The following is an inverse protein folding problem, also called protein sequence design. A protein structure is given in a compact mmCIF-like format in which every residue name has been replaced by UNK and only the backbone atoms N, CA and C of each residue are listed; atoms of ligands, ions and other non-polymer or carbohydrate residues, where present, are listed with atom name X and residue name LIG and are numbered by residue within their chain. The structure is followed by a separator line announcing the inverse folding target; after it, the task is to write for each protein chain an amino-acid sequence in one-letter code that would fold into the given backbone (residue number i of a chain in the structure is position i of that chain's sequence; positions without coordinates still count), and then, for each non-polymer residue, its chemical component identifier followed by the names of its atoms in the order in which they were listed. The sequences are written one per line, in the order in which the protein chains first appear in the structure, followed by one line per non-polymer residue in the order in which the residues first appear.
data_IF_784255665240
#
_entry.id   IF_784255665240
#
_cell.length_a   1.000
_cell.length_b   1.000
_cell.length_c   1.000
_cell.angle_alpha   90.00
_cell.angle_beta   90.00
_cell.angle_gamma   90.00
#
_symmetry.space_group_name_H-M   'P 1'
#
loop_
_entity.id
_entity.type
_entity.pdbx_description
1 polymer ?
#
# COMPACT_ATOMS: atom_id res chain seq x y z
N UNK A 1 2.97 -3.34 -4.26
CA UNK A 1 3.66 -2.47 -3.47
C UNK A 1 5.20 -2.31 -3.52
N UNK A 2 5.43 -3.30 -4.15
CA UNK A 2 7.07 -2.26 -5.40
C UNK A 2 6.89 -0.81 -5.51
N UNK A 3 6.08 -1.16 -6.47
CA UNK A 3 5.80 0.27 -7.32
C UNK A 3 5.69 1.30 -6.08
N UNK A 4 5.40 1.08 -5.11
CA UNK A 4 4.84 2.34 -4.02
C UNK A 4 6.11 2.25 -3.39
N UNK A 5 6.54 1.07 -2.88
CA UNK A 5 7.81 1.55 -1.93
C UNK A 5 9.31 2.77 -2.98
N UNK A 6 9.39 2.01 -4.11
CA UNK A 6 10.17 2.66 -5.06
C UNK A 6 9.71 3.85 -5.30
N UNK A 7 8.75 4.61 -5.21
CA UNK A 7 8.54 5.55 -5.69
C UNK A 7 8.37 6.33 -4.47
N UNK A 8 8.38 6.15 -3.37
CA UNK A 8 8.95 6.80 -1.92
C UNK A 8 9.99 6.89 -1.36
N UNK A 9 11.22 5.94 -1.58
CA UNK A 9 12.73 5.90 -1.91
C UNK A 9 13.19 6.72 -2.81
N UNK A 10 12.21 6.95 -3.94
CA UNK A 10 13.18 7.68 -5.02
C UNK A 10 12.69 9.04 -5.14
N UNK A 11 11.85 9.47 -4.69
CA UNK A 11 11.43 10.88 -4.21
C UNK A 11 12.51 11.98 -4.00
N UNK A 12 12.51 13.34 -4.38
CA UNK A 12 13.15 14.07 -4.48
C UNK A 12 13.08 14.74 -3.54
N UNK A 13 12.11 15.36 -3.04
CA UNK A 13 11.17 15.76 -1.62
C UNK A 13 10.97 14.82 -0.66
N UNK A 14 11.27 15.37 0.53
CA UNK A 14 10.91 14.70 1.85
C UNK A 14 11.08 12.78 1.48
N UNK A 15 12.36 12.23 1.18
CA UNK A 15 12.90 11.02 0.92
C UNK A 15 12.65 10.21 2.08
N UNK A 16 11.71 9.00 2.16
CA UNK A 16 11.82 8.47 3.02
C UNK A 16 13.01 7.21 3.17
N UNK A 17 13.71 7.39 4.48
CA UNK A 17 14.75 5.85 4.77
C UNK A 17 13.93 4.76 4.14
N UNK A 18 14.63 3.62 3.84
CA UNK A 18 14.08 2.51 3.97
C UNK A 18 13.26 2.24 4.65
N UNK A 19 14.00 2.24 5.63
CA UNK A 19 12.84 1.40 7.06
C UNK A 19 11.78 2.82 7.70
N UNK A 20 11.81 3.91 7.22
CA UNK A 20 10.65 4.87 7.39
C UNK A 20 9.58 4.10 6.00
N UNK A 21 10.19 4.12 4.94
CA UNK A 21 9.07 3.56 4.27
C UNK A 21 8.17 1.65 3.94
N UNK A 22 9.22 0.79 4.90
CA UNK A 22 9.06 -0.13 5.43
C UNK A 22 7.23 -0.38 6.93
N UNK A 23 8.42 0.74 7.30
CA UNK A 23 7.28 1.31 8.55
C UNK A 23 5.79 1.85 7.98
N UNK A 24 5.64 2.42 7.14
CA UNK A 24 4.64 3.59 6.39
C UNK A 24 3.71 1.91 5.92
N UNK A 25 4.34 1.57 4.78
CA UNK A 25 3.45 0.54 4.12
C UNK A 25 2.84 -0.73 5.32
N UNK A 26 3.68 -1.08 6.07
CA UNK A 26 3.43 -1.87 7.12
C UNK A 26 1.85 -1.59 8.50
N UNK A 27 1.80 -0.16 8.06
CA UNK A 27 1.26 0.55 8.91
C UNK A 27 -0.53 0.42 8.08
N UNK A 28 0.11 1.28 6.88
CA UNK A 28 -1.07 1.09 6.02
C UNK A 28 -1.97 0.12 5.72
N UNK A 29 -0.56 -1.14 5.25
CA UNK A 29 -1.80 -2.58 5.03
C UNK A 29 -2.51 -2.91 6.63
N UNK A 30 -1.80 -2.52 7.96
CA UNK A 30 -2.79 -3.04 9.02
C UNK A 30 -3.57 -2.36 9.07
N UNK A 31 -3.83 -0.69 8.66
CA UNK A 31 -4.94 -0.28 9.04
C UNK A 31 -6.01 -0.79 7.67
N UNK A 32 -5.41 -1.24 6.47
CA UNK A 32 -6.07 -1.82 5.76
C UNK A 32 -7.17 -3.42 6.35
N UNK A 33 -6.28 -3.82 6.83
CA UNK A 33 -6.99 -5.23 7.53
C UNK A 33 -7.73 -4.75 8.59
N UNK A 34 -7.22 -3.86 9.49
CA UNK A 34 -8.04 -3.70 10.28
C UNK A 34 -9.77 -3.23 9.58
N UNK A 35 -9.61 -2.51 8.99
CA UNK A 35 -11.00 -1.61 8.86
C UNK A 35 -12.05 -2.83 7.86
N UNK A 36 -11.05 -3.95 7.10
CA UNK A 36 -12.13 -4.83 6.71
C UNK A 36 -12.16 -6.07 7.87
N UNK A 37 -11.66 -6.07 8.75
CA UNK A 37 -12.13 -7.10 9.84
C UNK A 37 -12.93 -6.81 10.99
N UNK A 38 -13.18 -5.58 11.06
CA UNK A 38 -14.40 -4.61 12.05
C UNK A 38 -15.11 -4.37 11.61
N UNK A 39 -15.21 -3.50 10.24
CA UNK A 39 -16.21 -3.07 9.55
C UNK A 39 -17.03 -3.97 8.63
N UNK A 40 -16.35 -5.42 8.68
CA UNK A 40 -16.68 -6.39 7.77
C UNK A 40 -17.20 -5.96 6.27
N UNK A 41 -16.74 -5.32 5.78
CA UNK A 41 -16.56 -5.00 4.54
C UNK A 41 -15.67 -5.58 3.60
N UNK A 42 -16.80 -6.27 2.50
CA UNK A 42 -16.26 -7.54 1.82
C UNK A 42 -15.12 -6.74 0.69
N UNK A 43 -13.85 -7.11 0.72
CA UNK A 43 -12.67 -6.67 0.00
C UNK A 43 -12.95 -5.95 -1.24
N UNK A 44 -13.20 -4.81 -0.96
CA UNK A 44 -13.43 -4.20 -2.64
C UNK A 44 -12.05 -3.99 -3.17
N UNK A 45 -12.08 -4.65 -4.36
CA UNK A 45 -10.32 -4.86 -5.02
C UNK A 45 -10.70 -3.71 -6.26
N UNK A 46 -11.62 -2.91 -6.35
CA UNK A 46 -11.83 -1.67 -6.74
C UNK A 46 -11.09 -0.17 -5.76
N UNK A 47 -11.26 -0.47 -4.89
CA UNK A 47 -10.67 0.40 -3.82
C UNK A 47 -9.46 0.32 -3.02
N UNK A 48 -8.97 -1.09 -3.45
CA UNK A 48 -7.36 -1.78 -2.94
C UNK A 48 -6.62 -1.51 -3.36
N UNK A 49 -6.78 -0.77 -4.58
CA UNK A 49 -5.67 -0.49 -5.63
C UNK A 49 -5.43 -1.83 -6.55
N UNK A 50 -6.33 -2.74 -7.04
CA UNK A 50 -6.23 -3.73 -7.78
C UNK A 50 -5.69 -3.48 -9.13
N UNK A 51 -6.41 -2.06 -9.54
CA UNK A 51 -6.75 -1.90 -10.75
C UNK A 51 -5.39 -1.06 -11.12
N UNK A 52 -3.88 -1.66 -10.98
CA UNK A 52 -2.48 -1.17 -11.17
C UNK A 52 -1.71 -2.56 -11.29
N UNK A 53 -2.15 -3.94 -11.11
CA UNK A 53 -1.77 -5.03 -11.66
C UNK A 53 -1.62 -5.25 -12.99
N UNK A 54 -0.79 -5.22 -14.23
CA UNK A 54 -1.10 -5.53 -15.43
C UNK A 54 -1.72 -6.93 -15.46
N UNK A 55 -2.92 -7.23 -16.30
CA UNK A 55 -3.29 -8.14 -16.20
C UNK A 55 -2.22 -9.09 -16.58
N UNK A 56 -1.93 -10.00 -16.15
CA UNK A 56 -0.76 -11.52 -16.28
C UNK A 56 -1.37 -12.12 -17.89
N UNK A 57 -1.03 -12.14 -18.80
CA UNK A 57 -1.55 -12.81 -20.21
C UNK A 57 -1.85 -14.15 -20.04
#
# INVERSE_FOLDING_TARGET
MAARFQRLTTREHNRLTRGQTRAALAAALLRWLHVITTQRVPRDATLAGAGHLPAAA
#
